data_IF_528092757988
#
_entry.id   IF_528092757988
#
_cell.length_a   1.000
_cell.length_b   1.000
_cell.length_c   1.000
_cell.angle_alpha   90.00
_cell.angle_beta   90.00
_cell.angle_gamma   90.00
#
_symmetry.space_group_name_H-M   'P 1'
#
loop_
_entity.id
_entity.type
_entity.pdbx_description
1 polymer ?
#
# COMPACT_ATOMS: atom_id res chain seq x y z
N UNK A 1 -13.60 -1.78 -19.66
CA UNK A 1 -12.84 -3.03 -18.82
C UNK A 1 -12.11 -1.81 -18.23
N UNK A 2 -11.87 -0.87 -17.74
CA UNK A 2 -11.06 0.11 -17.29
C UNK A 2 -11.57 -0.02 -15.09
N UNK A 3 -12.22 -1.10 -15.48
CA UNK A 3 -12.09 -1.34 -13.71
C UNK A 3 -12.01 -2.85 -13.08
N UNK A 4 -12.01 -3.42 -14.28
CA UNK A 4 -11.98 -5.07 -13.89
C UNK A 4 -10.47 -5.10 -13.04
N UNK A 5 -9.30 -4.38 -14.01
CA UNK A 5 -8.07 -4.56 -13.16
C UNK A 5 -8.02 -4.64 -11.72
N UNK A 6 -8.80 -3.67 -11.59
CA UNK A 6 -8.63 -3.21 -9.69
C UNK A 6 -9.58 -4.71 -9.09
N UNK A 7 -10.53 -4.48 -10.02
CA UNK A 7 -10.97 -5.77 -8.87
C UNK A 7 -10.40 -7.64 -9.14
N UNK A 8 -9.43 -7.79 -10.08
CA UNK A 8 -8.54 -8.50 -10.14
C UNK A 8 -7.29 -8.77 -9.21
N UNK A 9 -7.22 -7.37 -9.28
CA UNK A 9 -5.88 -6.95 -8.10
C UNK A 9 -6.20 -7.48 -6.83
N UNK A 10 -7.53 -6.91 -6.53
CA UNK A 10 -7.96 -7.01 -4.85
C UNK A 10 -8.36 -9.03 -4.95
N UNK A 11 -8.59 -9.29 -6.04
CA UNK A 11 -8.94 -11.02 -5.99
C UNK A 11 -7.49 -11.78 -5.21
N UNK A 12 -6.18 -10.98 -6.16
CA UNK A 12 -5.29 -11.76 -5.94
C UNK A 12 -4.84 -11.45 -4.46
N UNK A 13 -4.95 -10.34 -4.15
CA UNK A 13 -4.71 -9.83 -2.69
C UNK A 13 -5.32 -10.89 -1.56
N UNK A 14 -6.82 -10.92 -2.08
CA UNK A 14 -7.45 -11.83 -1.36
C UNK A 14 -6.80 -13.21 -1.47
N UNK A 15 -6.59 -13.81 -2.17
CA UNK A 15 -5.85 -15.18 -2.14
C UNK A 15 -4.67 -15.00 -1.15
N UNK A 16 -3.89 -14.09 -1.38
CA UNK A 16 -2.54 -14.43 -0.66
C UNK A 16 -3.26 -14.15 0.59
N UNK A 17 -4.05 -13.77 1.19
CA UNK A 17 -4.64 -13.21 2.70
C UNK A 17 -4.55 -14.31 3.39
N UNK A 18 -4.67 -15.45 3.40
CA UNK A 18 -4.76 -16.88 4.17
C UNK A 18 -3.34 -17.14 4.62
N UNK A 19 -2.16 -16.97 4.00
CA UNK A 19 -1.23 -16.98 3.77
C UNK A 19 -0.97 -16.04 5.07
N UNK A 20 -0.62 -15.00 4.78
CA UNK A 20 -0.12 -14.00 5.93
C UNK A 20 -1.00 -14.43 7.28
N UNK A 21 -2.03 -14.37 7.37
CA UNK A 21 -2.87 -14.67 8.47
C UNK A 21 -2.77 -16.12 9.28
N UNK A 22 -2.50 -17.01 8.09
CA UNK A 22 -2.11 -18.42 8.69
C UNK A 22 -0.72 -17.97 9.69
N UNK A 23 0.28 -17.68 9.17
CA UNK A 23 1.89 -17.26 9.45
C UNK A 23 1.54 -16.39 10.57
N UNK A 24 0.97 -15.11 11.08
CA UNK A 24 0.90 -14.54 12.20
C UNK A 24 0.40 -15.42 13.06
N UNK A 25 -1.00 -16.29 13.04
CA UNK A 25 -1.34 -17.27 14.15
C UNK A 25 -0.19 -18.20 14.48
N UNK A 26 0.15 -18.52 13.51
CA UNK A 26 1.22 -19.78 13.70
C UNK A 26 2.66 -19.88 14.13
N UNK A 27 3.12 -18.63 13.48
CA UNK A 27 4.85 -18.05 13.83
C UNK A 27 4.40 -16.73 13.96
N UNK A 28 3.91 -15.91 15.09
CA UNK A 28 3.79 -14.61 14.94
C UNK A 28 5.13 -13.64 14.81
N UNK A 29 6.57 -13.79 15.14
CA UNK A 29 7.61 -13.55 14.45
C UNK A 29 7.82 -13.39 13.04
N UNK A 30 7.81 -14.61 12.51
CA UNK A 30 7.83 -14.65 11.20
C UNK A 30 6.52 -14.08 10.55
N UNK A 31 5.08 -14.11 10.89
CA UNK A 31 4.79 -13.07 10.27
C UNK A 31 4.57 -12.03 9.73
N UNK A 32 4.96 -11.16 11.15
CA UNK A 32 5.71 -9.54 11.10
C UNK A 32 6.58 -9.02 10.04
N UNK A 33 7.72 -10.47 10.25
CA UNK A 33 8.74 -10.51 9.80
C UNK A 33 8.33 -10.36 7.98
N UNK A 34 7.60 -11.19 7.68
CA UNK A 34 7.19 -11.77 6.10
C UNK A 34 6.28 -9.96 5.63
N UNK A 35 5.61 -9.61 6.60
CA UNK A 35 4.85 -8.34 6.37
C UNK A 35 5.42 -7.83 6.52
N UNK A 36 6.56 -6.95 7.07
CA UNK A 36 7.53 -6.13 6.87
C UNK A 36 8.59 -5.86 5.39
N UNK A 37 8.80 -7.32 5.39
CA UNK A 37 9.49 -7.51 3.90
C UNK A 37 8.99 -7.48 2.89
N UNK A 38 7.41 -7.26 2.51
CA UNK A 38 6.85 -7.36 1.86
C UNK A 38 6.34 -5.65 1.36
N UNK A 39 5.93 -5.35 2.58
CA UNK A 39 5.64 -3.82 2.81
C UNK A 39 7.00 -3.20 1.75
N UNK A 40 7.81 -3.47 2.40
CA UNK A 40 9.80 -2.90 2.16
C UNK A 40 9.45 -3.27 0.58
N UNK A 41 9.41 -4.11 0.05
CA UNK A 41 9.84 -4.29 -1.46
C UNK A 41 8.82 -3.75 -2.32
N UNK A 42 7.23 -3.88 -1.72
CA UNK A 42 6.77 -3.13 -2.07
C UNK A 42 6.96 -1.65 -2.30
N UNK A 43 7.58 -0.73 -1.58
CA UNK A 43 7.84 0.48 -1.40
C UNK A 43 9.44 0.40 -1.90
N UNK A 44 9.84 -0.30 -2.41
CA UNK A 44 11.10 -0.20 -3.04
C UNK A 44 10.66 -0.20 -4.55
N UNK A 45 10.32 -1.09 -4.61
CA UNK A 45 9.64 -1.34 -6.44
C UNK A 45 9.39 0.09 -6.78
N UNK A 46 8.31 0.79 -5.67
CA UNK A 46 7.31 2.14 -6.18
C UNK A 46 8.90 2.92 -6.87
N UNK A 47 9.65 2.91 -5.96
CA UNK A 47 11.12 3.70 -5.72
C UNK A 47 12.00 3.93 -6.88
N UNK A 48 12.35 2.43 -7.14
CA UNK A 48 12.88 2.05 -8.42
C UNK A 48 12.54 2.25 -9.41
N UNK A 49 11.39 2.24 -9.57
CA UNK A 49 10.51 2.53 -10.81
C UNK A 49 10.02 4.50 -10.71
N UNK A 50 9.85 4.76 -10.36
CA UNK A 50 10.07 6.56 -10.07
C UNK A 50 11.22 7.08 -10.37
N UNK A 51 12.32 6.45 -10.29
CA UNK A 51 13.56 6.54 -10.23
C UNK A 51 14.18 6.46 -12.03
N UNK A 52 14.17 5.06 -12.66
CA UNK A 52 14.30 4.95 -13.60
C UNK A 52 13.30 5.55 -14.90
N UNK A 53 11.92 6.01 -14.48
CA UNK A 53 11.57 6.37 -15.52
C UNK A 53 11.30 8.04 -15.70
N UNK A 54 11.92 8.62 -14.41
CA UNK A 54 11.78 9.91 -14.49
C UNK A 54 10.45 10.44 -14.35
N UNK A 55 10.02 9.33 -13.35
CA UNK A 55 7.94 9.84 -13.94
C UNK A 55 7.81 10.75 -12.79
N UNK A 56 7.25 12.32 -12.93
CA UNK A 56 6.74 12.98 -12.17
C UNK A 56 5.67 12.32 -11.56
N UNK A 57 5.54 12.59 -10.31
CA UNK A 57 4.75 12.04 -9.64
C UNK A 57 3.28 12.59 -9.55
N UNK A 58 2.31 11.30 -10.22
CA UNK A 58 0.88 12.07 -10.24
C UNK A 58 -0.04 12.69 -9.29
N UNK A 59 0.73 14.18 -9.18
CA UNK A 59 -0.16 15.06 -7.99
C UNK A 59 -0.45 16.03 -9.15
N UNK A 60 -2.45 16.14 -8.86
CA UNK A 60 -2.84 16.99 -9.54
C UNK A 60 -2.27 18.55 -9.44
N UNK A 61 -1.42 18.83 -8.42
CA UNK A 61 -0.55 20.10 -7.89
C UNK A 61 -0.01 20.41 -9.05
N UNK A 62 0.20 19.50 -9.39
CA UNK A 62 1.55 20.16 -10.89
C UNK A 62 1.36 20.10 -12.13
N UNK A 63 -0.16 19.81 -12.18
CA UNK A 63 -0.83 20.09 -13.75
C UNK A 63 -0.94 21.45 -14.34
N UNK A 64 -0.88 22.54 -13.09
CA UNK A 64 -0.44 23.92 -13.53
C UNK A 64 0.97 24.24 -13.55
N UNK A 65 1.85 23.38 -13.76
CA UNK A 65 3.07 23.84 -13.86
C UNK A 65 3.17 23.30 -15.45
N UNK A 66 2.58 22.22 -15.80
CA UNK A 66 2.65 22.01 -17.15
C UNK A 66 1.65 22.26 -18.35
N UNK A 67 0.95 23.09 -17.92
CA UNK A 67 -0.43 23.46 -18.95
C UNK A 67 0.48 24.02 -20.46
N UNK A 68 1.28 24.74 -20.44
CA UNK A 68 2.32 24.63 -21.92
C UNK A 68 2.59 23.31 -22.89
N UNK A 69 2.52 22.39 -21.91
CA UNK A 69 3.30 21.10 -22.66
C UNK A 69 2.66 19.71 -22.41
N UNK A 70 1.06 20.14 -22.40
CA UNK A 70 -0.04 19.00 -21.93
C UNK A 70 0.35 17.59 -22.78
N UNK A 71 0.45 17.38 -23.88
CA UNK A 71 0.86 16.28 -24.55
C UNK A 71 1.82 15.43 -23.62
N UNK A 72 3.07 15.85 -23.06
CA UNK A 72 4.60 15.28 -22.70
C UNK A 72 3.86 14.62 -21.24
N UNK A 73 2.88 15.73 -20.99
CA UNK A 73 2.45 15.33 -19.53
C UNK A 73 1.48 14.21 -19.69
N UNK A 74 0.64 14.08 -20.51
CA UNK A 74 -0.29 13.27 -20.74
C UNK A 74 0.46 11.95 -20.87
N UNK A 75 1.53 12.22 -21.42
CA UNK A 75 2.39 10.54 -22.16
C UNK A 75 3.28 9.92 -20.66
N UNK A 76 3.86 10.87 -19.88
CA UNK A 76 3.84 10.47 -18.43
C UNK A 76 3.04 9.92 -17.80
N UNK A 77 1.64 10.46 -17.93
CA UNK A 77 1.06 10.04 -16.83
C UNK A 77 0.16 8.04 -17.68
N UNK A 78 0.14 8.26 -18.77
CA UNK A 78 -0.12 6.89 -19.57
C UNK A 78 1.18 5.90 -19.15
N UNK A 79 2.53 6.41 -19.12
CA UNK A 79 3.24 5.69 -18.99
C UNK A 79 3.00 5.24 -17.05
N UNK A 80 3.32 5.93 -16.83
CA UNK A 80 2.87 5.76 -14.93
C UNK A 80 1.80 4.78 -14.83
N UNK A 81 0.73 5.15 -15.50
CA UNK A 81 -0.26 4.37 -15.02
C UNK A 81 -0.15 2.89 -15.49
N UNK A 82 0.71 2.42 -16.88
CA UNK A 82 1.16 1.24 -17.12
C UNK A 82 2.11 0.41 -16.33
N UNK A 83 3.02 1.73 -15.89
CA UNK A 83 4.14 0.87 -15.09
C UNK A 83 4.31 0.38 -13.64
N UNK A 84 3.31 1.55 -13.24
CA UNK A 84 3.20 1.48 -11.75
C UNK A 84 1.61 1.03 -11.01
N UNK A 85 0.86 1.77 -11.88
CA UNK A 85 -0.59 1.77 -11.54
C UNK A 85 -1.51 0.37 -11.77
N UNK A 86 -1.29 -0.18 -12.39
CA UNK A 86 -1.72 -1.67 -12.83
C UNK A 86 -1.32 -2.65 -11.93
N UNK A 87 0.04 -2.08 -11.83
CA UNK A 87 0.67 -3.55 -11.17
C UNK A 87 0.02 -3.80 -9.40
N UNK A 88 -0.33 -5.11 -9.42
CA UNK A 88 -0.81 -4.82 -7.76
C UNK A 88 0.03 -5.14 -6.81
N UNK A 89 1.56 -5.18 -6.99
CA UNK A 89 2.12 -5.50 -5.59
C UNK A 89 2.83 -4.09 -5.55
N UNK A 90 3.02 -3.35 -5.96
CA UNK A 90 2.98 -1.78 -5.53
C UNK A 90 1.92 -1.24 -5.05
N UNK A 91 0.66 -1.41 -4.56
CA UNK A 91 -0.50 -1.87 -3.70
C UNK A 91 -0.41 -2.33 -2.47
N UNK A 92 0.23 -3.75 -2.51
CA UNK A 92 0.09 -4.53 -1.76
C UNK A 92 0.02 -3.97 0.12
N UNK A 93 1.29 -3.02 -0.09
CA UNK A 93 1.25 -2.19 1.45
C UNK A 93 0.14 -2.13 2.39
N UNK A 94 -0.95 -1.30 1.85
CA UNK A 94 -2.03 -0.95 2.30
C UNK A 94 -3.09 -1.35 3.24
N UNK A 95 -2.77 -3.28 2.72
CA UNK A 95 -3.74 -4.43 3.14
C UNK A 95 -3.09 -5.18 3.76
N UNK A 96 -1.89 -5.28 3.35
CA UNK A 96 -0.74 -6.28 4.91
C UNK A 96 -1.16 -5.37 6.14
N UNK A 97 -0.59 -3.48 5.91
CA UNK A 97 -0.98 -2.64 7.35
C UNK A 97 -2.49 -3.42 7.80
N UNK A 98 -3.43 -3.53 6.86
CA UNK A 98 -5.23 -3.78 7.71
C UNK A 98 -4.57 -5.13 8.53
N UNK A 99 -4.09 -5.95 7.51
CA UNK A 99 -3.86 -7.28 8.03
C UNK A 99 -3.42 -7.56 9.75
N UNK A 100 -1.81 -6.43 9.39
CA UNK A 100 -1.26 -6.66 10.63
C UNK A 100 -2.36 -5.34 12.09
N UNK A 101 -2.83 -4.81 11.92
CA UNK A 101 -3.56 -3.84 12.64
C UNK A 101 -4.95 -4.95 13.02
N UNK A 102 -5.53 -5.46 12.29
CA UNK A 102 -6.39 -6.78 12.49
C UNK A 102 -5.85 -7.76 13.66
N UNK A 103 -4.84 -8.23 13.52
CA UNK A 103 -4.28 -9.54 14.04
C UNK A 103 -3.95 -8.66 15.64
N UNK A 104 -3.59 -7.53 15.34
CA UNK A 104 -3.42 -6.35 16.82
C UNK A 104 -4.68 -6.27 17.76
N UNK A 105 -5.44 -6.27 16.74
CA UNK A 105 -7.07 -5.95 17.66
C UNK A 105 -7.77 -7.41 18.55
N UNK A 106 -7.00 -8.68 17.43
CA UNK A 106 -8.11 -9.90 17.86
C UNK A 106 -7.57 -10.52 19.44
N UNK A 107 -6.35 -10.28 19.73
CA UNK A 107 -6.24 -9.71 21.16
C UNK A 107 -6.18 -9.25 22.46
N UNK A 108 -6.75 -8.17 22.04
CA UNK A 108 -6.91 -7.03 23.16
C UNK A 108 -8.62 -6.69 22.91
N UNK A 109 -8.79 -6.58 24.67
CA UNK A 109 -9.95 -6.09 24.89
C UNK A 109 -10.09 -4.55 25.09
N UNK A 110 -11.15 -4.04 23.75
CA UNK A 110 -11.59 -2.75 22.73
C UNK A 110 -11.50 -1.76 24.29
N UNK A 111 -11.25 -1.93 25.74
CA UNK A 111 -11.71 -1.11 26.64
C UNK A 111 -10.02 -0.76 27.14
N UNK A 112 -9.57 -1.68 26.90
CA UNK A 112 -7.89 -1.32 27.25
C UNK A 112 -7.06 -0.53 26.14
N UNK A 113 -7.56 -1.11 25.13
CA UNK A 113 -6.88 0.02 24.33
C UNK A 113 -7.58 1.97 24.33
N UNK A 114 -9.23 1.92 24.52
CA UNK A 114 -9.34 3.18 24.78
C UNK A 114 -8.28 4.21 25.55
N UNK A 115 -8.32 3.00 26.67
CA UNK A 115 -7.25 4.12 28.15
C UNK A 115 -6.10 4.37 27.57
N UNK A 116 -5.52 3.70 26.55
CA UNK A 116 -3.76 3.98 26.42
C UNK A 116 -3.52 4.91 25.03
N UNK A 117 -4.54 5.14 24.57
CA UNK A 117 -5.25 6.45 23.30
C UNK A 117 -5.35 8.06 24.39
N UNK A 118 -6.37 7.75 25.03
CA UNK A 118 -6.72 8.60 25.86
C UNK A 118 -5.65 9.04 26.99
N UNK A 119 -4.68 8.41 27.36
CA UNK A 119 -3.34 8.70 27.48
C UNK A 119 -2.15 8.97 27.09
N UNK A 120 -1.85 8.62 25.48
CA UNK A 120 -1.21 9.10 24.74
C UNK A 120 -1.87 10.62 23.93
N UNK A 121 -2.77 10.55 24.71
CA UNK A 121 -3.52 12.42 24.13
C UNK A 121 -3.61 13.01 25.04
N UNK A 122 -3.57 12.65 26.53
CA UNK A 122 -3.27 13.58 27.87
C UNK A 122 -2.10 14.08 28.07
N UNK A 123 -1.04 13.75 27.75
CA UNK A 123 0.32 13.70 27.49
C UNK A 123 1.22 14.26 26.74
N UNK A 124 -0.02 15.10 25.56
CA UNK A 124 0.83 16.33 24.27
C UNK A 124 -0.65 17.54 24.82
#
# INVERSE_FOLDING_TARGET
MLWCWHLAAEMQVYVLSPIFILSLLRWQRFGYCLASITIFLSGLSCFLITTEYNLIYCSFVQLDLYIGDLESFLDRIWMYIDSLYYKPYTRISPYLIGVLLGYQFYGKNFKDIRNRWVSCILFL
#
